data_IF_720040077958
#
_entry.id   IF_720040077958
#
_cell.length_a   1.000
_cell.length_b   1.000
_cell.length_c   1.000
_cell.angle_alpha   90.00
_cell.angle_beta   90.00
_cell.angle_gamma   90.00
#
_symmetry.space_group_name_H-M   'P 1'
#
loop_
_entity.id
_entity.type
_entity.pdbx_description
1 polymer ?
#
# COMPACT_ATOMS: atom_id res chain seq x y z
N UNK A 1 -3.64 53.67 13.37
CA UNK A 1 -3.02 52.57 13.68
C UNK A 1 -3.86 51.61 12.29
N UNK A 2 -3.34 51.26 11.62
CA UNK A 2 -3.85 50.51 10.49
C UNK A 2 -4.75 48.66 10.86
N UNK A 3 -6.16 48.23 11.15
CA UNK A 3 -6.54 47.17 11.71
C UNK A 3 -6.34 46.41 10.19
N UNK A 4 -5.11 45.68 10.70
CA UNK A 4 -5.12 44.28 9.40
C UNK A 4 -6.29 43.48 9.03
N UNK A 5 -7.08 43.46 8.71
CA UNK A 5 -8.42 42.55 8.02
C UNK A 5 -7.81 41.44 7.90
N UNK A 6 -8.02 40.29 8.43
CA UNK A 6 -7.57 39.22 8.42
C UNK A 6 -8.27 38.96 6.97
N UNK A 7 -7.12 38.09 5.68
CA UNK A 7 -7.81 37.39 4.53
C UNK A 7 -9.45 36.92 5.21
N UNK A 8 -10.37 37.25 4.04
CA UNK A 8 -11.64 35.76 4.33
C UNK A 8 -11.20 34.78 4.63
N UNK A 9 -11.83 34.24 5.38
CA UNK A 9 -11.71 32.76 5.40
C UNK A 9 -12.31 32.04 4.17
N UNK A 10 -11.51 31.43 3.13
CA UNK A 10 -11.57 30.86 1.95
C UNK A 10 -12.13 29.81 2.16
N UNK A 11 -12.92 29.16 2.35
CA UNK A 11 -13.61 27.49 2.04
C UNK A 11 -13.15 27.08 0.35
N UNK A 12 -12.46 25.84 1.05
CA UNK A 12 -11.42 25.14 -0.61
C UNK A 12 -12.53 24.00 -0.67
N UNK A 13 -13.14 23.84 -1.72
CA UNK A 13 -14.25 22.73 -2.03
C UNK A 13 -13.51 21.56 -2.29
N UNK A 14 -13.85 20.17 -1.67
CA UNK A 14 -13.82 18.82 -1.65
C UNK A 14 -13.88 18.48 -3.16
N UNK A 15 -14.55 19.00 -4.01
CA UNK A 15 -14.78 18.45 -5.45
C UNK A 15 -14.82 19.12 -6.38
N UNK A 16 -14.30 19.23 -7.86
CA UNK A 16 -14.32 19.82 -8.41
C UNK A 16 -15.57 20.00 -9.17
N UNK A 17 -16.71 18.66 -9.23
CA UNK A 17 -17.56 18.30 -9.70
C UNK A 17 -17.08 17.51 -10.86
N UNK A 18 -16.50 16.95 -11.00
CA UNK A 18 -16.53 16.14 -12.14
C UNK A 18 -16.50 14.31 -11.37
N UNK A 19 -16.45 13.77 -12.46
CA UNK A 19 -16.56 12.06 -11.46
C UNK A 19 -14.98 11.53 -11.49
N UNK A 20 -14.91 10.83 -10.59
CA UNK A 20 -13.77 10.71 -9.97
C UNK A 20 -13.00 9.86 -10.92
N UNK A 21 -13.47 8.93 -11.88
CA UNK A 21 -12.87 8.30 -12.83
C UNK A 21 -13.93 7.74 -14.47
N UNK A 22 -13.23 7.66 -15.27
CA UNK A 22 -14.76 7.58 -16.19
C UNK A 22 -14.99 6.46 -16.21
N UNK A 23 -14.62 5.21 -16.00
CA UNK A 23 -14.71 3.93 -15.71
C UNK A 23 -14.48 2.92 -14.59
N UNK A 24 -15.33 2.13 -13.99
CA UNK A 24 -14.66 1.03 -12.71
C UNK A 24 -13.48 0.81 -12.66
N UNK A 25 -12.85 0.17 -14.18
CA UNK A 25 -11.85 -0.17 -14.45
C UNK A 25 -10.58 1.03 -13.63
N UNK A 26 -10.44 2.18 -14.38
CA UNK A 26 -9.94 3.48 -14.08
C UNK A 26 -10.38 3.17 -12.23
N UNK A 27 -11.10 3.81 -12.14
CA UNK A 27 -11.29 3.53 -10.54
C UNK A 27 -10.40 2.65 -9.61
N UNK A 28 -10.52 1.33 -10.33
CA UNK A 28 -10.42 0.37 -10.11
C UNK A 28 -8.55 0.06 -9.56
N UNK A 29 -7.98 0.84 -11.12
CA UNK A 29 -6.66 0.80 -10.80
C UNK A 29 -6.20 1.82 -9.89
N UNK A 30 -6.53 3.12 -9.40
CA UNK A 30 -6.01 4.26 -8.77
C UNK A 30 -6.07 3.72 -7.39
N UNK A 31 -7.55 2.75 -6.81
CA UNK A 31 -7.20 2.15 -5.60
C UNK A 31 -6.18 1.37 -5.57
N UNK A 32 -6.06 0.23 -6.66
CA UNK A 32 -4.95 -0.77 -6.28
C UNK A 32 -3.71 0.05 -5.99
N UNK A 33 -3.06 0.91 -6.90
CA UNK A 33 -2.23 1.77 -6.75
C UNK A 33 -1.89 2.59 -5.23
N UNK A 34 -2.87 3.07 -4.63
CA UNK A 34 -2.70 3.86 -3.74
C UNK A 34 -2.94 2.87 -1.94
N UNK A 35 -3.46 2.25 -2.25
CA UNK A 35 -3.34 1.06 -1.63
C UNK A 35 -2.07 -0.18 -1.46
N UNK A 36 -1.94 -0.15 -2.56
CA UNK A 36 -0.39 -1.10 -2.42
C UNK A 36 0.53 -0.52 -1.56
N UNK A 37 0.81 0.87 -2.11
CA UNK A 37 1.96 1.71 -1.39
C UNK A 37 1.42 1.89 0.05
N UNK A 38 -0.13 1.85 0.47
CA UNK A 38 -0.06 2.42 2.01
C UNK A 38 -0.26 0.89 2.75
N UNK A 39 -0.49 -0.36 2.19
CA UNK A 39 0.16 -1.93 2.98
C UNK A 39 1.39 -2.07 3.11
N UNK A 40 2.54 -0.98 2.59
CA UNK A 40 3.61 -1.01 2.69
C UNK A 40 4.19 -0.17 3.74
N UNK A 41 3.85 1.28 3.40
CA UNK A 41 4.34 2.85 4.03
C UNK A 41 3.58 3.54 4.51
N UNK A 42 2.02 2.42 4.84
CA UNK A 42 1.22 3.02 6.11
C UNK A 42 1.40 3.20 7.34
N UNK A 43 2.23 2.74 7.92
CA UNK A 43 2.71 2.76 9.02
C UNK A 43 4.02 3.68 9.64
N UNK A 44 4.72 4.14 8.25
CA UNK A 44 5.30 5.56 8.25
C UNK A 44 4.12 6.62 8.28
N UNK A 45 4.38 7.53 9.63
CA UNK A 45 3.59 8.67 10.15
C UNK A 45 3.99 10.02 8.80
N UNK A 46 5.03 9.66 8.42
CA UNK A 46 5.85 10.99 7.71
C UNK A 46 5.91 10.66 6.24
N UNK A 47 4.78 9.44 5.73
CA UNK A 47 4.91 9.26 4.15
C UNK A 47 2.64 9.18 3.75
N UNK A 48 2.80 10.35 2.96
CA UNK A 48 1.46 10.53 2.92
C UNK A 48 1.26 10.11 1.60
N UNK A 49 0.63 8.94 1.26
CA UNK A 49 -0.35 8.55 -0.12
C UNK A 49 -2.05 8.99 -0.34
N UNK A 50 -1.94 9.51 -1.53
CA UNK A 50 -3.24 9.79 -1.97
C UNK A 50 -3.41 9.73 -3.33
N UNK A 51 -5.00 9.82 -3.43
CA UNK A 51 -4.97 10.20 -5.07
C UNK A 51 -6.80 10.72 -5.11
N UNK A 52 -7.15 11.41 -6.17
CA UNK A 52 -8.55 11.82 -6.67
C UNK A 52 -8.51 12.85 -5.58
N UNK A 53 -7.75 13.49 -5.24
CA UNK A 53 -8.25 14.12 -4.14
C UNK A 53 -7.26 15.98 -4.39
N UNK A 54 -8.08 16.86 -4.24
CA UNK A 54 -8.07 18.10 -4.73
C UNK A 54 -7.14 18.83 -4.53
N UNK A 55 -5.58 19.02 -5.04
CA UNK A 55 -4.35 19.35 -4.35
C UNK A 55 -4.31 21.08 -4.79
N UNK A 56 -4.21 21.88 -3.96
CA UNK A 56 -4.62 23.09 -3.92
C UNK A 56 -3.18 24.19 -4.00
N UNK A 57 -2.68 24.39 -5.21
CA UNK A 57 -1.10 25.16 -5.05
C UNK A 57 -1.02 26.57 -5.16
N UNK A 58 -2.66 27.44 -5.21
CA UNK A 58 -1.94 28.82 -4.64
C UNK A 58 -3.33 29.38 -3.65
N UNK A 59 -2.62 29.89 -2.68
CA UNK A 59 -3.34 30.33 -1.42
C UNK A 59 -4.23 31.11 -1.90
N UNK A 60 -5.69 31.22 -1.57
CA UNK A 60 -6.43 32.81 -1.84
C UNK A 60 -7.32 32.42 -3.32
N UNK A 61 -6.79 31.45 -4.13
CA UNK A 61 -8.10 31.21 -5.21
C UNK A 61 -7.71 29.32 -5.61
N UNK A 62 -9.39 29.27 -5.01
CA UNK A 62 -10.07 27.95 -5.02
C UNK A 62 -9.92 27.29 -6.35
N UNK A 63 -9.49 27.99 -7.64
CA UNK A 63 -9.78 27.57 -8.69
C UNK A 63 -8.41 26.81 -9.26
N UNK A 64 -7.35 27.07 -8.52
CA UNK A 64 -6.17 26.67 -8.47
C UNK A 64 -5.90 25.46 -8.15
N UNK A 65 -6.14 24.34 -8.47
CA UNK A 65 -5.76 22.99 -8.34
C UNK A 65 -5.77 21.95 -8.83
N UNK A 66 -5.19 20.56 -8.60
CA UNK A 66 -5.47 19.89 -9.75
C UNK A 66 -5.70 18.46 -8.68
N UNK A 67 -6.09 17.19 -9.63
CA UNK A 67 -6.38 16.12 -9.03
C UNK A 67 -5.68 15.14 -9.27
N UNK A 68 -4.46 14.42 -8.73
CA UNK A 68 -3.91 13.93 -9.63
C UNK A 68 -4.64 12.12 -9.12
N UNK A 69 -4.40 10.99 -9.94
CA UNK A 69 -4.80 9.64 -9.77
C UNK A 69 -4.39 9.33 -8.75
N UNK A 70 -2.66 9.57 -8.57
CA UNK A 70 -2.30 8.96 -7.35
C UNK A 70 -1.02 9.78 -7.25
N UNK A 71 -0.53 10.43 -5.48
CA UNK A 71 0.20 11.20 -5.38
C UNK A 71 0.63 10.78 -4.70
N UNK A 72 2.04 10.86 -3.89
CA UNK A 72 2.63 10.36 -2.72
C UNK A 72 3.88 12.16 -1.94
N UNK A 73 3.90 11.95 -0.84
CA UNK A 73 4.82 13.05 -0.43
C UNK A 73 5.32 12.54 0.91
N UNK A 74 6.68 12.44 1.29
CA UNK A 74 7.55 12.41 2.42
C UNK A 74 7.52 13.31 3.00
N UNK A 75 7.71 13.24 4.44
CA UNK A 75 7.83 13.84 5.45
C UNK A 75 6.45 15.05 5.96
N UNK A 76 5.48 14.23 5.13
CA UNK A 76 4.29 15.27 5.47
C UNK A 76 3.21 14.05 6.04
N UNK A 77 2.91 14.81 7.77
CA UNK A 77 2.15 13.78 8.56
C UNK A 77 0.66 13.21 7.82
N UNK A 78 0.80 11.22 7.94
CA UNK A 78 -0.23 10.56 6.80
C UNK A 78 -1.42 10.57 8.17
N UNK A 79 -2.37 11.86 7.59
CA UNK A 79 -3.76 11.68 8.15
C UNK A 79 -4.47 11.89 6.93
N UNK A 80 -5.84 11.48 7.15
CA UNK A 80 -7.23 12.14 6.31
C UNK A 80 -6.82 13.65 5.89
N UNK A 81 -7.71 13.71 4.85
CA UNK A 81 -8.00 15.07 4.80
C UNK A 81 -8.88 14.89 3.22
N UNK A 82 -9.43 16.64 3.25
CA UNK A 82 -10.13 16.44 2.45
C UNK A 82 -10.47 17.01 1.55
N UNK A 83 -8.93 18.12 1.57
CA UNK A 83 -8.24 18.21 0.37
C UNK A 83 -6.79 18.57 0.81
N UNK A 84 -6.36 18.62 -0.16
CA UNK A 84 -4.57 19.04 -0.32
C UNK A 84 -4.05 20.52 -0.06
N UNK A 85 -4.01 21.07 0.66
CA UNK A 85 -3.28 22.59 0.74
C UNK A 85 -2.18 22.76 0.75
N UNK A 86 -0.96 22.84 -0.37
CA UNK A 86 0.32 22.90 -0.08
C UNK A 86 1.01 23.43 1.02
N UNK A 87 0.70 24.86 0.75
CA UNK A 87 0.67 26.05 2.01
C UNK A 87 0.75 25.72 3.33
N UNK A 88 -0.04 24.93 3.75
CA UNK A 88 -0.33 24.33 5.29
C UNK A 88 0.61 22.99 5.07
N UNK A 89 0.85 22.13 4.02
CA UNK A 89 1.31 20.97 4.18
C UNK A 89 3.32 20.90 4.50
N UNK A 90 3.37 22.46 3.68
CA UNK A 90 4.33 22.84 3.40
C UNK A 90 5.40 22.37 2.15
N UNK A 91 4.61 21.15 2.11
CA UNK A 91 4.99 20.36 0.55
C UNK A 91 3.96 20.04 -0.80
N UNK A 92 4.56 20.30 -1.29
CA UNK A 92 3.47 19.44 -2.83
C UNK A 92 3.83 18.25 -2.84
N UNK A 93 3.35 17.35 -3.82
CA UNK A 93 3.57 16.14 -4.10
C UNK A 93 4.78 15.93 -4.78
N UNK A 94 5.37 14.69 -4.32
CA UNK A 94 6.66 14.52 -4.55
C UNK A 94 6.76 13.57 -6.24
N UNK A 95 5.95 12.49 -6.05
CA UNK A 95 5.53 11.81 -6.98
C UNK A 95 4.17 12.18 -7.82
N UNK A 96 4.06 11.85 -8.69
CA UNK A 96 2.05 11.52 -9.53
C UNK A 96 2.38 10.92 -10.77
N UNK A 97 1.12 9.83 -10.43
CA UNK A 97 1.28 8.95 -11.72
C UNK A 97 -0.43 9.30 -12.12
N UNK A 98 -0.28 9.24 -13.10
CA UNK A 98 -2.03 9.51 -13.71
C UNK A 98 -2.19 8.51 -15.03
N UNK A 99 -3.40 7.49 -14.42
CA UNK A 99 -3.77 6.07 -15.27
C UNK A 99 -4.74 7.11 -16.27
N UNK A 100 -3.94 7.25 -17.27
CA UNK A 100 -4.83 7.97 -18.65
C UNK A 100 -5.62 7.33 -19.38
N UNK A 101 -6.26 7.99 -19.61
CA UNK A 101 -7.92 7.42 -20.58
C UNK A 101 -7.64 8.41 -22.12
N UNK A 102 -8.29 8.25 -23.08
CA UNK A 102 -8.71 8.54 -24.26
C UNK A 102 -9.00 10.03 -24.12
N UNK A 103 -9.77 10.23 -23.21
CA UNK A 103 -10.70 11.48 -22.50
C UNK A 103 -9.47 13.15 -22.04
N UNK A 104 -8.52 11.99 -21.29
CA UNK A 104 -7.96 13.06 -20.06
C UNK A 104 -6.29 13.11 -20.92
N UNK A 105 -5.94 12.18 -21.54
CA UNK A 105 -4.09 12.01 -22.41
C UNK A 105 -4.33 13.31 -22.83
N UNK A 106 -5.18 14.33 -23.52
CA UNK A 106 -4.24 15.56 -23.96
C UNK A 106 -4.42 16.50 -22.27
N UNK A 107 -4.78 16.38 -21.14
CA UNK A 107 -4.63 17.00 -19.95
C UNK A 107 -3.43 16.30 -19.00
N UNK A 108 -3.12 15.35 -19.32
CA UNK A 108 -2.08 14.54 -18.64
C UNK A 108 -0.95 14.62 -19.11
N UNK A 109 -0.98 14.38 -20.40
CA UNK A 109 0.28 15.17 -21.52
C UNK A 109 1.12 16.27 -21.54
N UNK A 110 0.34 17.28 -21.53
CA UNK A 110 0.51 18.70 -21.88
C UNK A 110 0.17 19.76 -20.19
N UNK A 111 -0.89 19.41 -20.05
CA UNK A 111 -1.52 20.49 -18.91
C UNK A 111 -0.76 20.26 -17.95
N UNK A 112 -1.42 18.99 -16.66
CA UNK A 112 -0.58 18.71 -15.99
C UNK A 112 0.69 18.21 -16.01
N UNK A 113 1.15 17.75 -16.83
CA UNK A 113 2.61 17.72 -17.48
C UNK A 113 3.40 18.97 -16.88
N UNK A 114 2.82 20.21 -17.44
CA UNK A 114 3.89 21.51 -17.21
C UNK A 114 3.08 22.07 -15.97
N UNK A 115 1.87 22.10 -15.66
CA UNK A 115 1.63 22.13 -13.95
C UNK A 115 2.74 21.73 -13.30
N UNK A 116 2.71 20.22 -13.25
CA UNK A 116 3.56 19.22 -12.24
C UNK A 116 4.96 20.19 -12.36
N UNK A 117 5.66 20.25 -14.07
CA UNK A 117 7.12 20.22 -13.74
C UNK A 117 7.26 21.76 -13.06
N UNK A 118 6.33 22.72 -13.43
CA UNK A 118 7.12 24.47 -13.82
C UNK A 118 6.29 25.32 -12.22
N UNK A 119 4.98 24.73 -11.42
CA UNK A 119 4.67 24.96 -10.57
C UNK A 119 4.68 24.52 -9.05
N UNK A 120 4.60 23.20 -9.60
CA UNK A 120 4.29 22.32 -8.05
C UNK A 120 5.61 21.43 -7.73
N UNK A 121 6.57 21.62 -9.46
CA UNK A 121 7.96 21.17 -9.11
C UNK A 121 7.67 19.80 -8.29
N UNK A 122 7.08 18.84 -8.93
CA UNK A 122 6.86 16.97 -8.71
C UNK A 122 8.20 16.62 -9.29
N UNK A 123 8.51 15.67 -8.44
CA UNK A 123 10.17 15.41 -8.68
C UNK A 123 10.25 14.31 -9.45
N UNK A 124 8.96 13.62 -9.63
CA UNK A 124 8.90 12.32 -10.84
C UNK A 124 7.03 12.31 -11.02
N UNK A 125 6.78 12.38 -12.57
CA UNK A 125 5.62 11.96 -13.24
C UNK A 125 5.56 10.94 -14.01
N UNK A 126 4.51 9.81 -13.97
CA UNK A 126 4.35 8.66 -14.61
C UNK A 126 3.25 8.82 -15.39
N UNK A 127 2.77 8.50 -16.35
CA UNK A 127 1.80 8.39 -17.27
C UNK A 127 1.50 6.90 -17.57
N UNK A 128 0.65 5.88 -17.16
CA UNK A 128 -0.09 4.74 -17.19
C UNK A 128 -1.06 4.68 -18.18
N UNK A 129 -1.02 4.08 -19.73
CA UNK A 129 -1.89 3.81 -20.55
C UNK A 129 -2.37 2.15 -20.13
N UNK A 130 -3.28 1.93 -19.21
CA UNK A 130 -3.35 0.38 -18.93
C UNK A 130 -3.37 -0.77 -20.46
N UNK A 131 -4.39 -0.16 -21.35
CA UNK A 131 -4.67 -0.47 -22.84
C UNK A 131 -3.66 -0.67 -23.59
N UNK A 132 -2.90 0.40 -23.75
CA UNK A 132 -1.86 0.72 -24.78
C UNK A 132 -2.19 1.02 -25.87
N UNK A 133 -2.94 1.92 -25.95
CA UNK A 133 -3.85 2.47 -27.04
C UNK A 133 -3.40 3.76 -27.57
N UNK A 134 -2.76 4.31 -26.86
CA UNK A 134 -1.86 5.83 -27.34
C UNK A 134 -0.61 6.50 -27.21
N UNK A 135 -0.31 5.87 -26.06
CA UNK A 135 0.66 6.50 -25.19
C UNK A 135 2.16 5.27 -26.05
N UNK A 136 2.65 5.71 -26.24
CA UNK A 136 4.37 4.61 -26.90
C UNK A 136 5.32 4.61 -26.48
N UNK A 137 5.99 3.97 -25.22
CA UNK A 137 5.06 3.48 -24.80
C UNK A 137 4.18 3.85 -23.79
N UNK A 138 3.46 2.48 -23.69
CA UNK A 138 2.22 2.67 -22.64
C UNK A 138 2.64 2.79 -21.50
N UNK A 139 3.64 3.05 -21.04
CA UNK A 139 3.93 3.33 -19.27
C UNK A 139 4.87 4.33 -19.77
N UNK A 140 5.34 5.66 -19.42
CA UNK A 140 6.51 6.47 -19.35
C UNK A 140 6.54 7.38 -17.73
N UNK A 141 7.40 8.14 -17.70
CA UNK A 141 8.23 7.93 -16.42
C UNK A 141 9.01 9.55 -16.81
N UNK A 142 8.66 10.50 -15.90
CA UNK A 142 9.60 11.83 -16.08
C UNK A 142 10.30 12.11 -14.68
N UNK A 143 11.31 12.23 -14.99
CA UNK A 143 11.85 12.42 -13.34
C UNK A 143 12.61 14.26 -13.60
N UNK A 144 12.57 15.04 -12.73
CA UNK A 144 12.85 16.85 -12.81
C UNK A 144 14.05 16.77 -12.18
N UNK A 145 14.75 17.62 -13.57
CA UNK A 145 16.42 18.07 -13.29
C UNK A 145 16.52 19.34 -13.29
N UNK A 146 16.61 19.79 -12.90
CA UNK A 146 16.39 21.67 -12.74
C UNK A 146 15.15 21.74 -13.03
N UNK A 147 14.84 22.70 -14.21
CA UNK A 147 13.46 23.31 -14.82
C UNK A 147 12.93 22.01 -15.66
N UNK A 148 13.29 20.81 -16.18
CA UNK A 148 13.17 19.93 -17.44
C UNK A 148 12.48 18.56 -16.69
N UNK A 149 11.66 18.16 -17.12
CA UNK A 149 11.37 16.86 -17.39
C UNK A 149 12.20 15.74 -18.05
N UNK A 150 12.70 15.13 -17.78
CA UNK A 150 13.74 14.03 -18.09
C UNK A 150 13.39 12.54 -18.25
N UNK A 151 13.15 11.78 -19.68
CA UNK A 151 12.67 10.46 -19.68
C UNK A 151 13.36 9.40 -18.75
N UNK A 152 12.59 8.98 -17.57
CA UNK A 152 13.34 7.54 -16.52
C UNK A 152 13.68 6.38 -17.76
N UNK A 153 14.65 6.32 -17.55
CA UNK A 153 15.25 4.71 -18.33
C UNK A 153 14.68 3.32 -17.85
N UNK A 154 14.14 2.55 -18.43
CA UNK A 154 14.03 1.38 -17.91
C UNK A 154 15.35 0.71 -16.92
N UNK A 155 15.22 -0.03 -16.00
CA UNK A 155 16.11 -0.91 -15.54
C UNK A 155 15.55 -2.11 -15.60
N UNK A 156 16.07 -3.00 -16.78
CA UNK A 156 15.51 -4.68 -16.09
C UNK A 156 14.17 -4.49 -16.58
N UNK A 157 13.61 -3.75 -17.57
CA UNK A 157 12.20 -3.33 -17.58
C UNK A 157 11.35 -2.37 -16.30
N UNK A 158 11.81 -1.64 -16.01
CA UNK A 158 11.24 -1.50 -14.99
C UNK A 158 11.59 0.29 -14.56
N UNK A 159 10.85 0.74 -14.46
CA UNK A 159 11.19 2.31 -14.58
C UNK A 159 10.92 2.47 -12.64
N UNK A 160 12.44 2.78 -12.34
CA UNK A 160 12.82 3.04 -11.11
C UNK A 160 12.30 4.67 -10.71
N UNK A 161 11.41 4.43 -9.56
CA UNK A 161 10.70 5.87 -8.82
C UNK A 161 11.88 5.69 -7.37
N UNK A 162 13.04 7.27 -7.48
CA UNK A 162 13.68 7.15 -6.29
C UNK A 162 12.98 7.68 -4.84
N UNK A 163 11.59 8.22 -4.82
CA UNK A 163 10.66 8.99 -4.24
C UNK A 163 10.10 8.06 -3.63
N UNK A 164 9.62 7.03 -3.97
CA UNK A 164 8.81 5.81 -3.96
C UNK A 164 9.98 4.23 -3.21
N UNK A 165 11.14 4.45 -3.87
CA UNK A 165 12.13 3.48 -3.49
C UNK A 165 11.88 2.37 -3.99
N UNK A 166 10.88 2.44 -5.34
CA UNK A 166 10.57 0.92 -5.91
C UNK A 166 10.76 0.89 -7.38
N UNK A 167 10.59 0.10 -7.98
CA UNK A 167 10.57 0.30 -9.86
C UNK A 167 8.76 -0.21 -9.82
N UNK A 168 8.37 0.40 -10.85
CA UNK A 168 7.06 0.79 -11.58
C UNK A 168 6.97 -0.25 -12.48
N UNK A 169 6.22 -1.31 -13.11
CA UNK A 169 6.42 -1.70 -14.10
C UNK A 169 5.01 -2.19 -14.55
N UNK A 170 4.40 -2.46 -15.83
CA UNK A 170 3.40 -2.34 -16.64
C UNK A 170 3.44 -3.85 -16.70
N UNK A 171 2.21 -4.53 -15.88
CA UNK A 171 1.81 -6.08 -15.81
C UNK A 171 0.01 -6.04 -16.55
N UNK A 172 0.61 -6.52 -17.53
CA UNK A 172 -1.07 -6.05 -18.59
C UNK A 172 -1.44 -5.01 -18.81
N UNK A 173 -2.54 -4.73 -18.28
CA UNK A 173 -3.38 -3.21 -18.00
C UNK A 173 -3.42 -3.20 -16.12
N UNK A 174 -2.05 -3.30 -15.40
CA UNK A 174 -2.30 -2.88 -14.19
C UNK A 174 -0.80 -2.40 -14.37
N UNK A 175 -0.41 -1.39 -12.79
CA UNK A 175 0.60 -1.17 -12.75
C UNK A 175 1.11 -2.16 -11.31
N UNK A 176 2.40 -2.54 -11.86
CA UNK A 176 2.68 -3.62 -10.34
C UNK A 176 4.32 -2.74 -9.59
N UNK A 177 4.28 -2.59 -8.47
CA UNK A 177 5.31 -2.10 -7.64
C UNK A 177 6.11 -2.97 -7.28
N UNK A 178 7.60 -3.15 -7.41
CA UNK A 178 8.68 -4.34 -7.48
C UNK A 178 9.59 -3.20 -6.22
N UNK A 179 9.69 -4.16 -5.51
CA UNK A 179 10.45 -3.47 -4.24
C UNK A 179 12.89 -4.23 -4.70
N UNK A 180 13.53 -3.53 -4.98
CA UNK A 180 14.91 -3.51 -5.18
C UNK A 180 15.62 -4.00 -4.48
N UNK A 181 14.63 -3.95 -3.22
CA UNK A 181 15.84 -4.05 -1.71
C UNK A 181 15.52 -5.82 -1.40
N UNK A 182 14.50 -6.00 -1.49
CA UNK A 182 13.87 -7.48 -0.86
C UNK A 182 13.73 -8.60 -2.45
N UNK A 183 14.10 -7.75 -3.54
CA UNK A 183 14.26 -8.53 -5.04
C UNK A 183 12.30 -8.80 -5.17
N UNK A 184 11.05 -7.99 -4.66
CA UNK A 184 10.17 -9.05 -4.48
C UNK A 184 9.05 -8.11 -5.13
N UNK A 185 7.95 -8.48 -6.03
CA UNK A 185 6.69 -7.53 -6.23
C UNK A 185 6.37 -6.88 -4.81
N UNK A 186 5.61 -6.32 -4.68
CA UNK A 186 4.79 -5.84 -3.60
C UNK A 186 3.37 -6.58 -4.03
N UNK A 187 2.82 -7.32 -3.07
CA UNK A 187 1.34 -7.61 -3.23
C UNK A 187 0.39 -6.46 -3.78
N UNK A 188 -0.38 -6.67 -3.75
CA UNK A 188 -1.75 -6.07 -3.91
C UNK A 188 -3.17 -6.19 -3.22
N UNK A 189 -3.97 -5.15 -2.99
CA UNK A 189 -4.49 -5.90 -1.71
C UNK A 189 -5.44 -6.75 -1.63
N UNK A 190 -5.39 -7.44 -2.75
CA UNK A 190 -6.00 -8.73 -2.91
C UNK A 190 -5.06 -9.73 -2.56
N UNK A 191 -4.40 -10.15 -3.38
CA UNK A 191 -2.96 -10.94 -3.11
C UNK A 191 -2.60 -11.13 -1.60
N UNK A 192 -2.42 -9.63 -0.64
CA UNK A 192 -2.13 -9.54 0.87
C UNK A 192 -3.73 -10.12 1.63
N UNK A 193 -4.63 -9.69 0.87
CA UNK A 193 -5.99 -10.37 1.97
C UNK A 193 -5.81 -12.11 1.46
N UNK A 194 -6.00 -12.65 0.89
CA UNK A 194 -5.83 -13.65 0.08
C UNK A 194 -4.09 -14.38 1.28
N UNK A 195 -3.37 -13.51 1.28
CA UNK A 195 -2.24 -14.45 2.51
C UNK A 195 -2.53 -14.51 3.29
N UNK A 196 -3.24 -13.20 3.99
CA UNK A 196 -3.22 -13.38 4.97
C UNK A 196 -4.71 -14.37 5.80
N UNK A 197 -5.59 -14.36 5.06
CA UNK A 197 -6.49 -15.45 4.91
C UNK A 197 -6.16 -16.94 5.19
N UNK A 198 -5.02 -17.05 4.54
CA UNK A 198 -4.31 -18.60 4.22
C UNK A 198 -3.45 -18.38 5.20
N UNK A 199 -2.45 -17.65 5.70
CA UNK A 199 -1.85 -17.62 7.04
C UNK A 199 -2.91 -18.04 8.28
N UNK A 200 -4.17 -17.19 8.28
CA UNK A 200 -5.14 -17.63 9.40
C UNK A 200 -5.34 -19.08 9.55
N UNK A 201 -5.60 -19.66 8.60
CA UNK A 201 -6.10 -20.93 8.53
C UNK A 201 -5.56 -21.63 8.16
N UNK A 202 -4.00 -21.75 8.44
CA UNK A 202 -2.37 -22.40 8.80
C UNK A 202 -2.53 -22.80 10.23
N UNK A 203 -2.78 -21.38 10.94
CA UNK A 203 -2.20 -21.09 12.27
C UNK A 203 -3.87 -21.85 13.10
N UNK A 204 -4.72 -21.90 12.87
CA UNK A 204 -5.79 -22.65 13.17
C UNK A 204 -5.81 -23.88 13.31
N UNK A 205 -5.09 -24.50 12.00
CA UNK A 205 -4.95 -25.62 11.69
C UNK A 205 -3.66 -26.37 12.55
N UNK A 206 -3.18 -25.17 12.81
CA UNK A 206 -1.61 -25.53 13.85
C UNK A 206 -2.36 -25.98 15.24
N UNK A 207 -3.15 -25.12 15.86
CA UNK A 207 -3.63 -24.97 16.84
C UNK A 207 -3.94 -26.18 17.12
N UNK A 208 -5.09 -26.35 15.99
CA UNK A 208 -6.18 -27.76 16.74
C UNK A 208 -5.08 -29.17 16.51
N UNK A 209 -4.22 -28.95 15.46
CA UNK A 209 -3.20 -30.49 15.85
C UNK A 209 -2.56 -30.27 17.56
N UNK A 210 -2.38 -29.61 18.03
CA UNK A 210 -1.41 -29.10 18.82
C UNK A 210 -2.00 -29.43 19.95
N UNK A 211 -3.58 -28.89 20.07
CA UNK A 211 -4.32 -28.85 21.09
C UNK A 211 -4.79 -30.90 21.23
N UNK A 212 -4.90 -31.45 19.95
CA UNK A 212 -5.15 -33.07 19.82
C UNK A 212 -3.94 -33.66 20.17
N UNK A 213 -2.51 -33.55 19.92
CA UNK A 213 -1.45 -34.08 20.31
C UNK A 213 -1.37 -33.81 21.66
N UNK A 214 -1.48 -32.77 22.37
CA UNK A 214 -1.67 -32.80 23.90
C UNK A 214 -2.55 -33.44 24.37
N UNK A 215 -3.86 -33.86 24.34
CA UNK A 215 -4.63 -34.70 24.97
C UNK A 215 -4.36 -36.11 24.80
N UNK A 216 -3.90 -36.64 23.27
CA UNK A 216 -3.45 -37.70 23.57
C UNK A 216 -2.16 -37.97 24.18
N UNK A 217 -1.11 -37.15 24.14
CA UNK A 217 -0.08 -37.21 25.34
C UNK A 217 -0.69 -37.24 26.92
N UNK A 218 -1.64 -36.55 27.28
CA UNK A 218 -2.40 -36.64 28.36
C UNK A 218 -3.57 -37.91 28.73
N UNK A 219 -3.78 -38.46 27.79
CA UNK A 219 -4.34 -39.64 28.13
C UNK A 219 -3.87 -41.03 27.82
N UNK A 220 -2.16 -40.99 27.05
CA UNK A 220 -1.22 -41.80 26.98
C UNK A 220 -0.31 -42.08 28.58
N UNK A 221 -0.24 -39.96 29.16
CA UNK A 221 0.35 -40.45 31.12
C UNK A 221 -1.03 -40.66 31.77
N UNK A 222 -2.05 -40.95 31.47
CA UNK A 222 -2.95 -41.17 32.68
C UNK A 222 -3.35 -43.22 32.04
N UNK A 223 -3.02 -43.32 31.23
CA UNK A 223 -2.85 -44.79 30.98
C UNK A 223 -1.76 -45.45 31.57
N UNK A 224 -0.58 -45.16 31.42
CA UNK A 224 0.48 -45.19 31.63
C UNK A 224 0.63 -45.27 33.10
N UNK A 225 0.14 -44.18 34.16
CA UNK A 225 -0.33 -44.43 35.29
C UNK A 225 -1.16 -45.24 35.85
N UNK A 226 -1.98 -45.82 35.37
CA UNK A 226 -3.18 -46.59 35.36
C UNK A 226 -2.69 -48.00 35.29
N UNK A 227 -1.95 -48.14 34.81
CA UNK A 227 -0.91 -49.59 34.32
C UNK A 227 0.17 -49.83 35.68
N UNK A 228 0.76 -48.39 35.74
CA UNK A 228 1.87 -49.03 36.76
C UNK A 228 1.21 -49.29 38.02
N UNK A 229 0.36 -48.47 38.90
CA UNK A 229 -0.45 -48.09 39.93
C UNK A 229 -0.65 -49.91 39.83
N UNK A 230 -1.65 -50.49 38.49
CA UNK A 230 -2.00 -52.06 39.00
C UNK A 230 -0.89 -53.01 39.03
N UNK A 231 -0.02 -52.54 38.18
CA UNK A 231 1.34 -53.67 38.11
C UNK A 231 2.12 -53.94 40.14
N UNK A 232 2.04 -52.05 40.65
CA UNK A 232 2.15 -52.26 42.28
C UNK A 232 1.55 -53.11 42.47
N UNK A 233 0.27 -53.05 42.84
CA UNK A 233 -1.01 -53.38 43.58
C UNK A 233 -0.31 -54.99 43.12
N UNK A 234 -0.32 -55.66 42.26
CA UNK A 234 -0.43 -57.18 41.48
C UNK A 234 1.59 -57.43 42.31
N UNK A 235 2.31 -56.66 42.50
CA UNK A 235 3.36 -56.77 42.78
C UNK A 235 3.67 -57.53 44.40
N UNK A 236 2.86 -56.41 45.14
CA UNK A 236 2.67 -56.54 46.83
C UNK A 236 1.78 -57.22 46.86
N UNK A 237 1.06 -57.88 46.20
CA UNK A 237 0.16 -59.27 46.31
C UNK A 237 1.13 -60.66 45.97
N UNK A 238 1.66 -60.58 45.24
CA UNK A 238 3.05 -61.54 44.86
C UNK A 238 3.79 -61.52 45.89
N UNK A 239 4.36 -60.59 46.52
CA UNK A 239 5.17 -60.30 47.95
C UNK A 239 4.89 -61.15 48.87
N UNK A 240 2.92 -60.99 49.32
CA UNK A 240 2.30 -61.39 50.57
C UNK A 240 2.53 -62.83 50.73
N UNK A 241 2.36 -63.28 49.22
CA UNK A 241 2.17 -65.05 48.92
C UNK A 241 3.25 -66.23 49.00
N UNK A 242 5.06 -64.98 49.37
CA UNK A 242 5.90 -65.46 49.63
C UNK A 242 6.00 -65.92 50.76
N UNK A 243 6.62 -67.33 51.08
CA UNK A 243 6.94 -67.91 52.38
C UNK A 243 7.65 -67.22 52.88
N UNK A 244 7.83 -66.57 54.42
CA UNK A 244 9.23 -65.92 54.93
C UNK A 244 10.38 -66.82 54.51
N UNK A 245 11.72 -66.50 54.21
CA UNK A 245 12.70 -66.73 53.64
C UNK A 245 13.12 -67.14 55.04
N UNK A 246 13.64 -68.54 55.21
CA UNK A 246 14.38 -68.89 56.68
C UNK A 246 15.86 -68.33 56.72
#
# INVERSE_FOLDING_TARGET
MATVSSPPDIEYPTSDGRPMAETDHHRDLMVEGIETIKLVRGSDPNFYVSGNLLVFYEQGNRHKHVAPDFFAVRGVHNHPRDHYLIWLEGKAPEVAIEYTSKSTRKEDEKTKFVLYRDKLRVQEYFLFDPFGDYLKPAFQGYRLKGNRYVKIHPVAGRLPSEVLGLHLERHGDRLRFYDPATGRWLPTPDEARQQAEASRQQAEAAQIRAEAALQQAEAEKQRAKAENERLRIKLEELQRRLPPGD
#
